data_IF_610075033657
#
_entry.id   IF_610075033657
#
_cell.length_a   1.000
_cell.length_b   1.000
_cell.length_c   1.000
_cell.angle_alpha   90.00
_cell.angle_beta   90.00
_cell.angle_gamma   90.00
#
_symmetry.space_group_name_H-M   'P 1'
#
loop_
_entity.id
_entity.type
_entity.pdbx_description
1 polymer ?
#
# COMPACT_ATOMS: atom_id res chain seq x y z
N UNK A 1 -0.26 1.45 -17.27
CA UNK A 1 -0.04 -0.05 -17.42
C UNK A 1 -1.05 -0.51 -16.26
N UNK A 2 -1.69 -1.69 -16.42
CA UNK A 2 -2.40 -2.06 -15.50
C UNK A 2 -1.90 -3.55 -14.85
N UNK A 3 -1.39 -3.86 -13.59
CA UNK A 3 -0.94 -5.03 -12.64
C UNK A 3 -2.10 -5.39 -12.52
N UNK A 4 -1.88 -7.18 -12.43
CA UNK A 4 -3.36 -7.74 -11.78
C UNK A 4 -2.56 -8.57 -10.95
N UNK A 5 -1.88 -8.33 -9.72
CA UNK A 5 -1.51 -9.66 -8.38
C UNK A 5 -2.70 -10.09 -7.96
N UNK A 6 -2.54 -11.54 -7.97
CA UNK A 6 -3.26 -12.79 -7.44
C UNK A 6 -2.08 -13.34 -6.38
N UNK A 7 -2.55 -13.12 -5.26
CA UNK A 7 -1.76 -13.98 -4.22
C UNK A 7 -2.70 -14.60 -3.17
N UNK A 8 -3.15 -15.96 -3.67
CA UNK A 8 -3.83 -17.11 -3.59
C UNK A 8 -2.91 -18.00 -2.32
N UNK A 9 -3.62 -17.64 -0.94
CA UNK A 9 -2.97 -18.99 -0.20
C UNK A 9 -4.00 -19.78 0.84
N UNK A 10 -3.33 -21.18 0.53
CA UNK A 10 -4.38 -22.36 0.77
C UNK A 10 -3.67 -23.00 1.70
N UNK A 11 -4.75 -22.73 3.41
CA UNK A 11 -4.19 -23.88 3.70
C UNK A 11 -4.97 -24.74 4.86
N UNK A 12 -4.67 -25.79 5.14
CA UNK A 12 -5.15 -27.08 5.76
C UNK A 12 -4.49 -27.54 7.55
N UNK A 13 -5.25 -27.10 8.44
CA UNK A 13 -4.53 -27.53 9.78
C UNK A 13 -5.92 -28.46 10.45
N UNK A 14 -5.31 -29.61 11.00
CA UNK A 14 -5.73 -30.45 11.89
C UNK A 14 -5.44 -30.42 13.26
N UNK A 15 -6.11 -30.24 14.13
CA UNK A 15 -6.01 -29.77 14.97
C UNK A 15 -6.89 -30.70 16.18
N UNK A 16 -6.30 -31.33 17.62
CA UNK A 16 -7.16 -31.87 18.57
C UNK A 16 -7.14 -30.80 19.43
N UNK A 17 -8.52 -30.49 19.61
CA UNK A 17 -8.60 -29.72 21.36
C UNK A 17 -9.32 -30.83 22.56
N UNK A 18 -8.67 -31.11 23.24
CA UNK A 18 -9.09 -31.68 24.53
C UNK A 18 -9.54 -30.71 25.32
N UNK A 19 -10.86 -30.86 26.15
CA UNK A 19 -12.12 -30.39 26.77
C UNK A 19 -12.57 -31.22 27.75
N UNK A 20 -12.78 -31.38 28.66
CA UNK A 20 -12.78 -32.30 29.59
C UNK A 20 -13.32 -33.38 29.68
N UNK A 21 -11.94 -34.01 29.26
CA UNK A 21 -12.14 -35.87 28.71
C UNK A 21 -12.63 -36.49 27.74
N UNK A 22 -13.20 -35.42 26.58
CA UNK A 22 -13.67 -35.55 25.34
C UNK A 22 -12.55 -35.26 24.58
N UNK A 23 -12.03 -35.95 23.64
CA UNK A 23 -10.89 -35.28 22.71
C UNK A 23 -11.87 -35.07 21.49
N UNK A 24 -12.36 -33.81 21.08
CA UNK A 24 -12.56 -33.57 19.86
C UNK A 24 -11.55 -33.55 18.45
N UNK A 25 -11.84 -33.74 17.64
CA UNK A 25 -10.80 -33.88 16.80
C UNK A 25 -11.82 -32.13 15.44
N UNK A 26 -10.96 -31.42 15.15
CA UNK A 26 -11.02 -30.24 14.42
C UNK A 26 -9.95 -30.46 13.07
N UNK A 27 -10.91 -30.38 12.06
CA UNK A 27 -10.16 -30.14 10.95
C UNK A 27 -10.85 -29.09 10.92
N UNK A 28 -9.62 -27.74 9.83
CA UNK A 28 -10.01 -26.24 8.79
C UNK A 28 -9.40 -26.28 8.27
N UNK A 29 -10.02 -25.78 7.51
CA UNK A 29 -9.40 -25.47 5.69
C UNK A 29 -9.30 -24.34 5.73
N UNK A 30 -8.64 -23.59 5.14
CA UNK A 30 -8.85 -21.90 4.76
C UNK A 30 -7.55 -21.63 3.72
N UNK A 31 -8.61 -20.87 2.87
CA UNK A 31 -8.08 -20.26 1.49
C UNK A 31 -8.67 -18.16 1.35
N UNK A 32 -7.07 -18.05 1.44
CA UNK A 32 -7.29 -16.77 1.22
C UNK A 32 -7.15 -16.43 -0.09
N UNK A 33 -7.94 -14.81 -0.60
CA UNK A 33 -7.68 -14.65 -2.06
C UNK A 33 -7.74 -13.40 -1.75
N UNK A 34 -6.53 -12.87 -2.81
CA UNK A 34 -6.31 -10.96 -2.24
C UNK A 34 -6.18 -10.88 -4.16
N UNK A 35 -7.02 -9.93 -4.51
CA UNK A 35 -6.46 -9.42 -6.11
C UNK A 35 -6.62 -7.76 -5.64
N UNK A 36 -5.21 -7.40 -6.05
CA UNK A 36 -4.83 -5.90 -6.18
C UNK A 36 -4.38 -5.58 -8.02
N UNK A 37 -5.29 -4.49 -7.97
CA UNK A 37 -5.44 -3.50 -9.51
C UNK A 37 -4.91 -2.33 -9.08
N UNK A 38 -3.80 -2.32 -10.05
CA UNK A 38 -3.48 -0.34 -9.94
C UNK A 38 -3.61 0.07 -11.53
N UNK A 39 -4.31 1.11 -11.79
CA UNK A 39 -3.84 2.13 -12.73
C UNK A 39 -3.14 3.10 -12.51
N UNK A 40 -2.63 3.92 -13.56
CA UNK A 40 -1.62 4.90 -13.50
C UNK A 40 -1.58 5.87 -14.77
N UNK A 41 -1.75 7.23 -14.52
CA UNK A 41 -1.71 8.16 -15.53
C UNK A 41 -0.20 9.15 -15.11
N UNK A 42 0.47 9.28 -15.98
CA UNK A 42 1.65 9.90 -15.98
C UNK A 42 1.84 10.65 -17.01
N UNK A 43 2.15 12.47 -16.92
CA UNK A 43 2.72 13.48 -17.82
C UNK A 43 3.95 13.75 -17.31
N UNK A 44 4.80 13.61 -17.98
CA UNK A 44 6.06 14.35 -17.65
C UNK A 44 6.42 15.69 -18.83
N UNK A 45 7.37 16.51 -18.26
CA UNK A 45 7.54 17.76 -18.75
C UNK A 45 8.70 17.75 -18.64
N UNK A 46 10.18 18.16 -19.81
CA UNK A 46 11.08 18.43 -19.45
C UNK A 46 11.85 19.35 -20.39
N UNK A 47 12.06 20.75 -20.08
CA UNK A 47 12.69 21.46 -21.19
C UNK A 47 13.87 22.06 -20.29
N UNK A 48 14.78 22.55 -21.49
CA UNK A 48 15.47 23.56 -20.83
C UNK A 48 15.90 24.69 -21.46
N UNK A 49 15.96 25.76 -20.93
CA UNK A 49 16.04 27.47 -21.48
C UNK A 49 17.01 27.85 -21.27
N UNK A 50 17.79 28.66 -22.04
CA UNK A 50 19.22 29.36 -22.24
C UNK A 50 20.08 28.60 -21.41
N UNK A 51 20.15 27.08 -22.12
CA UNK A 51 21.39 26.30 -21.26
C UNK A 51 21.56 26.24 -20.23
N UNK A 52 20.72 27.02 -19.25
CA UNK A 52 21.32 27.05 -17.82
C UNK A 52 19.93 26.94 -17.15
N UNK A 53 18.92 27.30 -17.51
CA UNK A 53 17.51 26.91 -16.41
C UNK A 53 16.85 25.58 -17.24
N UNK A 54 16.94 24.75 -16.31
CA UNK A 54 16.05 23.23 -16.62
C UNK A 54 14.39 23.76 -15.80
N UNK A 55 13.44 22.86 -16.60
CA UNK A 55 12.68 23.20 -15.75
C UNK A 55 11.63 21.76 -16.02
N UNK A 56 11.42 20.96 -14.84
CA UNK A 56 10.66 19.73 -15.05
C UNK A 56 9.45 19.59 -14.51
N UNK A 57 8.49 18.40 -14.67
CA UNK A 57 7.24 18.42 -14.56
C UNK A 57 6.80 17.29 -14.99
N UNK A 58 6.20 16.86 -13.69
CA UNK A 58 5.24 15.58 -13.49
C UNK A 58 3.90 15.76 -13.10
N UNK A 59 2.77 15.41 -13.92
CA UNK A 59 1.71 15.23 -13.20
C UNK A 59 1.38 14.04 -13.22
N UNK A 60 0.26 13.28 -11.89
CA UNK A 60 0.03 11.62 -12.12
C UNK A 60 -1.52 11.39 -11.44
N UNK A 61 -1.99 10.59 -12.04
CA UNK A 61 -3.20 10.09 -11.20
C UNK A 61 -2.94 8.53 -11.09
N UNK A 62 -3.35 8.24 -9.65
CA UNK A 62 -3.31 6.35 -9.59
C UNK A 62 -4.87 6.28 -8.68
N UNK A 63 -5.07 4.72 -9.26
CA UNK A 63 -6.20 4.37 -8.36
C UNK A 63 -5.65 3.24 -8.32
N UNK A 64 -5.85 2.52 -7.39
CA UNK A 64 -5.80 1.24 -5.73
C UNK A 64 -6.62 0.90 -5.74
N UNK A 65 -6.76 -0.27 -6.36
CA UNK A 65 -7.88 -1.33 -5.72
C UNK A 65 -7.40 -2.73 -4.94
N UNK A 66 -7.52 -2.88 -3.87
CA UNK A 66 -7.80 -4.19 -3.44
C UNK A 66 -8.80 -4.66 -2.89
N UNK A 67 -9.55 -6.10 -3.61
CA UNK A 67 -10.36 -7.01 -2.99
C UNK A 67 -9.57 -8.34 -1.88
N UNK A 68 -9.73 -8.82 -0.89
CA UNK A 68 -9.84 -9.70 -0.12
C UNK A 68 -10.91 -10.81 -0.08
N UNK A 69 -10.60 -12.05 0.01
CA UNK A 69 -11.65 -12.39 0.27
C UNK A 69 -11.07 -14.01 0.83
N UNK A 70 -11.76 -14.45 2.04
CA UNK A 70 -11.45 -15.53 3.00
C UNK A 70 -12.45 -16.01 3.40
N UNK A 71 -12.30 -17.70 3.35
CA UNK A 71 -13.38 -18.96 3.18
C UNK A 71 -12.20 -19.85 4.17
N UNK A 72 -12.84 -19.80 5.53
CA UNK A 72 -12.81 -20.70 6.26
C UNK A 72 -13.93 -21.99 6.39
N UNK A 73 -13.64 -23.26 6.85
CA UNK A 73 -14.35 -24.24 6.49
C UNK A 73 -13.49 -25.23 7.46
N UNK A 74 -14.51 -25.28 8.69
CA UNK A 74 -14.01 -25.99 9.45
C UNK A 74 -15.24 -26.98 10.65
N UNK A 75 -14.43 -28.34 11.26
CA UNK A 75 -15.13 -28.92 11.72
C UNK A 75 -14.89 -29.79 12.34
N UNK A 76 -16.00 -29.17 13.62
CA UNK A 76 -15.69 -30.42 14.85
C UNK A 76 -16.09 -31.47 15.10
N UNK A 77 -15.31 -32.57 15.93
CA UNK A 77 -15.81 -33.93 16.31
C UNK A 77 -16.14 -35.13 15.27
N UNK A 78 -15.60 -35.24 14.34
CA UNK A 78 -15.35 -35.71 12.59
C UNK A 78 -15.04 -37.66 13.68
N UNK A 79 -15.19 -38.51 13.02
CA UNK A 79 -14.82 -39.78 13.02
C UNK A 79 -13.67 -39.66 12.11
N UNK A 80 -13.86 -39.32 10.42
CA UNK A 80 -12.64 -38.70 9.56
C UNK A 80 -12.47 -37.64 9.15
N UNK A 81 -10.90 -37.67 8.93
CA UNK A 81 -9.90 -35.96 8.42
C UNK A 81 -10.13 -35.62 7.29
N UNK A 82 -10.54 -36.27 6.35
CA UNK A 82 -10.19 -36.43 5.21
C UNK A 82 -11.07 -35.16 4.26
N UNK A 83 -11.99 -35.20 4.62
CA UNK A 83 -12.63 -34.29 3.88
C UNK A 83 -13.52 -33.10 4.65
N UNK A 84 -13.20 -32.26 5.06
CA UNK A 84 -13.86 -30.94 6.22
C UNK A 84 -15.27 -30.50 5.27
N UNK A 85 -14.54 -30.16 4.52
CA UNK A 85 -16.06 -29.13 3.98
C UNK A 85 -17.13 -30.30 2.48
N UNK A 86 -16.95 -32.03 2.76
CA UNK A 86 -18.13 -32.24 2.10
C UNK A 86 -19.04 -32.53 2.73
N UNK A 87 -20.32 -32.18 2.38
CA UNK A 87 -21.74 -32.48 3.41
C UNK A 87 -22.39 -33.57 3.37
N UNK A 88 -21.69 -34.50 2.67
CA UNK A 88 -21.68 -36.02 2.76
C UNK A 88 -21.23 -36.60 3.98
N UNK A 89 -20.47 -36.36 4.65
CA UNK A 89 -20.12 -36.82 5.93
C UNK A 89 -20.78 -36.05 7.06
N UNK A 90 -22.00 -35.33 6.86
CA UNK A 90 -21.88 -34.36 7.77
C UNK A 90 -22.71 -35.16 8.98
N UNK A 91 -23.38 -36.32 9.48
CA UNK A 91 -24.25 -36.77 10.18
C UNK A 91 -23.63 -36.57 11.83
N UNK A 92 -22.18 -36.17 11.90
CA UNK A 92 -21.38 -36.41 12.60
C UNK A 92 -20.48 -35.21 12.93
N UNK A 93 -20.80 -33.92 13.92
CA UNK A 93 -20.02 -33.04 13.97
C UNK A 93 -20.33 -31.67 13.60
N UNK A 94 -19.80 -30.40 13.94
CA UNK A 94 -20.33 -29.20 14.31
C UNK A 94 -19.72 -28.87 13.05
N UNK A 95 -20.52 -27.56 12.47
CA UNK A 95 -19.75 -26.91 10.99
C UNK A 95 -19.43 -25.39 11.76
N UNK A 96 -18.07 -25.46 11.77
CA UNK A 96 -17.74 -23.53 12.08
C UNK A 96 -17.65 -23.54 10.39
N UNK A 97 -18.02 -22.90 10.11
CA UNK A 97 -17.67 -21.74 8.33
C UNK A 97 -17.85 -20.15 8.64
N UNK A 98 -16.34 -19.70 8.13
CA UNK A 98 -16.81 -18.25 8.22
C UNK A 98 -16.16 -17.90 6.83
N UNK A 99 -17.03 -16.87 5.83
CA UNK A 99 -16.37 -16.15 5.53
C UNK A 99 -16.32 -14.45 5.61
N UNK A 100 -15.33 -13.69 4.78
CA UNK A 100 -14.91 -12.27 4.93
C UNK A 100 -14.68 -11.98 3.78
N UNK A 101 -15.24 -10.75 3.26
CA UNK A 101 -14.95 -10.17 2.07
C UNK A 101 -14.51 -8.49 2.41
N UNK A 102 -13.48 -7.82 2.23
CA UNK A 102 -13.16 -6.85 1.98
C UNK A 102 -12.37 -5.82 1.19
N UNK A 103 -13.45 -4.62 0.56
CA UNK A 103 -12.40 -3.81 -0.27
C UNK A 103 -12.22 -3.04 0.14
N UNK A 104 -10.95 -2.54 -0.48
CA UNK A 104 -10.15 -0.90 -0.11
C UNK A 104 -9.45 -0.75 -1.31
N UNK A 105 -9.69 0.75 -1.91
CA UNK A 105 -9.67 1.64 -2.66
C UNK A 105 -8.65 2.94 -2.57
N UNK A 106 -7.63 3.34 -3.11
CA UNK A 106 -6.88 4.34 -2.39
C UNK A 106 -6.60 5.40 -4.12
N UNK A 107 -7.51 6.42 -4.38
CA UNK A 107 -7.15 7.36 -5.70
C UNK A 107 -6.20 8.30 -5.04
N UNK A 108 -5.59 8.80 -6.19
CA UNK A 108 -3.98 9.54 -5.67
C UNK A 108 -4.24 10.70 -6.68
N UNK A 109 -3.53 11.89 -6.72
CA UNK A 109 -3.14 12.68 -7.43
C UNK A 109 -2.09 13.43 -7.17
N UNK A 110 -1.54 13.17 -7.94
CA UNK A 110 0.23 13.88 -7.35
C UNK A 110 0.81 14.20 -8.39
N UNK A 111 1.67 15.21 -7.73
CA UNK A 111 2.54 16.35 -9.28
C UNK A 111 3.82 16.66 -8.34
N UNK A 112 4.67 16.66 -9.40
CA UNK A 112 6.51 17.66 -9.35
C UNK A 112 6.80 18.42 -10.23
N UNK A 113 6.80 19.74 -9.21
CA UNK A 113 7.81 20.49 -9.87
C UNK A 113 9.41 20.67 -9.76
N UNK A 114 9.90 20.89 -10.60
CA UNK A 114 11.66 20.86 -10.57
C UNK A 114 11.97 22.26 -11.17
N UNK A 115 12.86 22.77 -10.61
CA UNK A 115 14.18 23.98 -11.24
C UNK A 115 15.28 23.32 -11.29
N UNK A 116 16.37 23.72 -11.75
CA UNK A 116 17.31 23.77 -11.70
C UNK A 116 18.17 25.04 -12.68
N UNK A 117 19.02 25.68 -12.00
CA UNK A 117 20.26 26.77 -12.70
C UNK A 117 21.58 26.49 -13.31
N UNK A 118 21.85 26.31 -13.86
CA UNK A 118 23.44 26.26 -14.27
C UNK A 118 23.91 24.93 -13.34
N UNK A 119 23.17 23.62 -13.50
CA UNK A 119 23.54 22.75 -12.32
C UNK A 119 24.01 22.55 -10.72
N UNK A 120 23.70 24.26 -10.47
CA UNK A 120 24.29 24.82 -9.15
C UNK A 120 22.97 24.51 -8.40
N UNK A 121 22.00 25.06 -8.28
CA UNK A 121 20.35 25.30 -7.56
C UNK A 121 19.82 24.23 -7.96
N UNK A 122 18.94 23.87 -7.23
CA UNK A 122 18.33 22.84 -7.47
C UNK A 122 16.74 23.30 -6.31
N UNK A 123 15.73 23.44 -6.91
CA UNK A 123 14.50 23.72 -6.15
C UNK A 123 13.43 22.29 -6.85
N UNK A 124 12.98 21.50 -5.94
CA UNK A 124 11.83 20.68 -6.26
C UNK A 124 10.79 20.97 -4.81
N UNK A 125 9.44 21.05 -6.18
CA UNK A 125 8.31 20.77 -4.68
C UNK A 125 7.44 19.31 -5.30
N UNK A 126 7.19 19.13 -4.57
CA UNK A 126 6.11 17.71 -4.77
C UNK A 126 5.32 17.76 -3.93
N UNK A 127 3.92 17.24 -4.31
CA UNK A 127 2.49 17.14 -3.78
C UNK A 127 1.49 16.14 -4.32
N UNK A 128 1.11 15.48 -3.36
CA UNK A 128 0.05 14.69 -3.37
C UNK A 128 -0.68 14.94 -2.47
N UNK A 129 -2.17 14.51 -3.19
CA UNK A 129 -3.67 14.45 -2.43
C UNK A 129 -4.12 13.19 -2.88
N UNK A 130 -4.50 12.13 -1.54
CA UNK A 130 -4.69 10.75 -1.69
C UNK A 130 -6.27 11.01 -0.95
N UNK A 131 -7.08 9.96 -1.29
CA UNK A 131 -8.17 9.81 -1.05
C UNK A 131 -8.25 8.22 -0.30
N UNK A 132 -8.77 8.24 0.58
CA UNK A 132 -8.76 6.84 0.88
C UNK A 132 -10.21 5.72 1.32
N UNK A 133 -10.56 4.96 0.57
CA UNK A 133 -12.05 4.25 1.58
C UNK A 133 -11.86 3.96 2.64
N UNK A 134 -10.81 3.88 3.46
CA UNK A 134 -10.68 3.79 4.77
C UNK A 134 -11.50 5.16 5.66
N UNK A 135 -11.78 6.15 5.25
CA UNK A 135 -12.39 7.10 5.96
C UNK A 135 -13.68 7.47 5.28
N UNK A 136 -14.15 8.65 6.09
CA UNK A 136 -16.08 8.62 5.90
C UNK A 136 -15.41 9.70 4.04
N UNK A 137 -16.45 9.59 3.32
CA UNK A 137 -16.54 10.44 2.13
C UNK A 137 -16.48 12.07 2.38
N UNK A 138 -16.72 12.77 3.05
CA UNK A 138 -16.48 13.94 3.49
C UNK A 138 -15.27 13.88 4.18
N UNK A 139 -14.42 13.55 4.59
CA UNK A 139 -12.94 13.37 5.15
C UNK A 139 -12.26 12.31 4.75
N UNK A 140 -12.14 12.27 3.53
CA UNK A 140 -11.18 10.70 2.96
C UNK A 140 -9.94 11.13 2.45
N UNK A 141 -9.85 12.72 1.99
CA UNK A 141 -8.88 13.19 1.62
C UNK A 141 -7.28 13.73 2.57
N UNK A 142 -6.55 13.58 2.07
CA UNK A 142 -5.33 14.41 2.54
C UNK A 142 -4.24 14.42 2.01
N UNK A 143 -3.88 16.05 1.80
CA UNK A 143 -2.52 16.40 1.35
C UNK A 143 -1.35 16.59 1.99
N UNK A 144 -0.38 16.44 0.93
CA UNK A 144 0.75 15.43 1.85
C UNK A 144 1.74 16.68 0.75
N UNK A 145 2.42 17.89 0.86
CA UNK A 145 2.93 18.51 0.35
C UNK A 145 5.01 18.48 1.20
N UNK A 146 5.86 18.40 -0.14
CA UNK A 146 7.14 18.75 0.19
C UNK A 146 7.51 19.42 -0.80
N UNK A 147 9.17 19.79 -0.19
CA UNK A 147 9.81 20.56 -0.52
C UNK A 147 10.95 20.31 -0.47
N UNK A 148 12.26 20.31 -1.96
CA UNK A 148 13.72 20.07 -1.12
C UNK A 148 14.61 21.00 -1.61
N UNK A 149 15.49 21.54 -1.46
CA UNK A 149 16.55 23.15 -2.11
C UNK A 149 18.14 21.47 -2.17
N UNK A 150 18.53 22.04 -3.14
CA UNK A 150 20.34 21.56 -3.69
C UNK A 150 20.77 22.75 -4.18
N UNK A 151 21.85 22.27 -3.23
CA UNK A 151 23.28 23.30 -3.96
C UNK A 151 24.97 21.98 -4.33
N UNK A 152 24.80 22.37 -4.96
CA UNK A 152 26.08 21.72 -5.90
C UNK A 152 27.15 22.95 -5.89
N UNK A 153 27.66 22.79 -4.41
CA UNK A 153 29.23 23.42 -3.98
C UNK A 153 30.56 23.24 -4.92
N UNK A 154 30.60 22.07 -5.71
CA UNK A 154 31.55 22.16 -6.01
C UNK A 154 31.44 22.64 -7.61
N UNK A 155 30.63 23.33 -8.06
CA UNK A 155 30.38 24.03 -8.99
C UNK A 155 30.68 25.44 -9.00
N UNK A 156 30.87 26.02 -7.77
CA UNK A 156 31.04 27.10 -7.62
C UNK A 156 32.39 28.02 -7.68
N UNK A 157 32.98 29.22 -7.91
CA UNK A 157 34.09 29.18 -8.05
C UNK A 157 34.99 29.59 -7.10
N UNK A 158 34.69 29.28 -5.93
CA UNK A 158 35.38 29.32 -4.65
C UNK A 158 36.22 27.98 -4.48
N UNK A 159 35.36 26.95 -5.07
CA UNK A 159 35.46 25.63 -4.71
C UNK A 159 36.12 24.98 -5.95
N UNK A 160 36.79 25.73 -7.35
CA UNK A 160 37.24 24.94 -8.28
C UNK A 160 38.55 24.83 -8.07
N UNK A 161 39.77 25.26 -7.30
CA UNK A 161 40.86 25.39 -6.49
C UNK A 161 40.87 23.30 -5.53
N UNK A 162 39.69 23.29 -5.31
CA UNK A 162 39.43 22.39 -4.11
C UNK A 162 39.01 21.18 -4.67
N UNK A 163 38.61 21.28 -6.08
CA UNK A 163 37.10 20.27 -6.92
C UNK A 163 38.10 18.88 -6.81
N UNK A 164 39.65 19.00 -7.69
CA UNK A 164 40.24 17.81 -7.47
C UNK A 164 40.13 17.26 -6.46
N UNK A 165 40.42 17.53 -5.14
CA UNK A 165 41.01 17.05 -4.17
C UNK A 165 39.48 16.20 -3.14
N UNK A 166 38.71 17.39 -3.35
CA UNK A 166 37.32 16.85 -2.74
C UNK A 166 36.24 16.64 -3.53
N UNK A 167 36.28 16.34 -5.30
CA UNK A 167 35.24 15.50 -5.86
C UNK A 167 34.48 16.77 -6.10
N UNK A 168 33.28 16.37 -6.08
CA UNK A 168 31.44 16.48 -6.26
C UNK A 168 31.11 16.68 -5.06
N UNK A 169 30.82 17.84 -4.33
CA UNK A 169 30.18 17.86 -2.87
C UNK A 169 28.54 18.84 -3.38
N UNK A 170 27.50 18.16 -3.10
CA UNK A 170 26.26 18.75 -3.35
C UNK A 170 25.44 18.26 -1.57
N UNK A 171 25.45 19.89 -1.43
CA UNK A 171 24.04 19.59 0.21
C UNK A 171 22.92 19.24 -0.36
N UNK A 172 22.37 19.00 0.38
CA UNK A 172 20.51 18.95 0.50
C UNK A 172 20.00 19.55 1.44
N UNK A 173 18.93 19.97 1.78
CA UNK A 173 17.68 19.74 2.38
C UNK A 173 16.50 19.69 2.22
N UNK A 174 15.37 19.05 2.77
CA UNK A 174 14.51 18.50 2.32
C UNK A 174 13.11 18.85 3.46
N UNK A 175 12.26 18.66 3.43
CA UNK A 175 10.88 18.99 4.25
C UNK A 175 9.46 18.79 3.80
N UNK A 176 8.75 17.94 4.16
CA UNK A 176 8.05 17.11 3.96
C UNK A 176 6.70 16.53 4.97
N UNK A 177 5.17 16.51 4.47
CA UNK A 177 4.73 16.07 5.40
C UNK A 177 4.09 14.48 4.71
N UNK A 178 4.10 13.89 5.90
CA UNK A 178 3.51 12.28 5.30
C UNK A 178 2.31 11.81 5.81
N UNK A 179 1.76 11.15 5.66
CA UNK A 179 0.65 10.26 6.21
C UNK A 179 0.55 8.72 6.20
N UNK A 180 0.18 8.27 7.07
CA UNK A 180 0.19 6.84 7.53
C UNK A 180 -1.63 6.92 7.71
N UNK A 181 -2.11 5.42 7.34
CA UNK A 181 -3.23 4.67 7.23
C UNK A 181 -3.25 3.34 7.97
N UNK A 182 -2.03 2.88 7.87
CA UNK A 182 -1.61 1.45 8.80
C UNK A 182 -2.69 0.92 10.20
N UNK A 183 -2.48 1.82 10.97
CA UNK A 183 -3.65 1.70 11.89
C UNK A 183 -4.62 2.03 11.64
N UNK A 184 -5.63 2.39 10.98
CA UNK A 184 -6.89 2.62 10.09
C UNK A 184 -7.85 1.52 9.97
N UNK A 185 -8.34 0.49 10.42
CA UNK A 185 -9.05 -0.30 10.52
C UNK A 185 -10.16 -0.74 9.24
N UNK A 186 -10.50 -1.52 8.26
CA UNK A 186 -11.33 -1.49 7.27
C UNK A 186 -13.13 -0.72 8.64
N UNK A 187 -13.19 0.16 7.83
CA UNK A 187 -14.68 0.48 8.02
C UNK A 187 -15.21 1.03 9.51
N UNK A 188 -13.51 1.34 10.45
CA UNK A 188 -13.73 1.88 11.64
C UNK A 188 -14.78 3.12 11.96
N UNK A 189 -14.89 4.11 10.90
CA UNK A 189 -16.08 5.15 11.12
C UNK A 189 -17.17 4.67 10.71
N UNK A 190 -17.64 3.37 10.66
CA UNK A 190 -18.94 2.92 11.43
C UNK A 190 -19.41 2.45 12.26
N UNK A 191 -20.26 2.51 13.15
CA UNK A 191 -20.87 2.27 14.53
C UNK A 191 -21.11 0.96 14.03
N UNK A 192 -20.75 0.05 14.69
CA UNK A 192 -20.76 -1.11 14.78
C UNK A 192 -22.17 -1.61 16.27
N UNK A 193 -22.63 -1.76 15.40
CA UNK A 193 -24.14 -2.27 16.13
C UNK A 193 -24.12 -3.43 17.17
N UNK A 194 -23.41 -3.91 18.00
CA UNK A 194 -23.21 -5.13 18.67
C UNK A 194 -24.79 -5.51 18.59
N UNK A 195 -24.99 -6.82 18.34
CA UNK A 195 -25.99 -7.62 18.61
C UNK A 195 -25.60 -8.71 19.62
#
# INVERSE_FOLDING_TARGET
YQYVVDNGAEHSDISTASTGGNTKREADDWTKKVTFVTAQLMLDYNRTFKEKHNVTGLFGWSDESEIGYDITAARQGMNSIDQPGDGSIATEGTKLSSQSKYRRALQSFFGRAGYSYDDRYYFEFTARYDMSSKFLKERNGAFFPSVSLGWRMSQENFMQTYRDRVGDLKLRASYGLNGNQQDVGDYDFMTKIGR
#
